data_IF_857284441250
#
_entry.id   IF_857284441250
#
_cell.length_a   1.000
_cell.length_b   1.000
_cell.length_c   1.000
_cell.angle_alpha   90.00
_cell.angle_beta   90.00
_cell.angle_gamma   90.00
#
_symmetry.space_group_name_H-M   'P 1'
#
loop_
_entity.id
_entity.type
_entity.pdbx_description
1 polymer ?
#
# COMPACT_ATOMS: atom_id res chain seq x y z
N UNK A 1 -29.06 29.32 58.44
CA UNK A 1 -28.99 30.48 57.42
C UNK A 1 -27.52 30.59 57.29
N UNK A 2 -26.76 30.70 58.77
CA UNK A 2 -25.47 31.19 58.93
C UNK A 2 -24.65 30.36 57.81
N UNK A 3 -24.76 28.77 58.47
CA UNK A 3 -24.06 27.85 57.10
C UNK A 3 -23.63 28.17 55.72
N UNK A 4 -24.88 28.48 54.82
CA UNK A 4 -25.22 28.68 53.85
C UNK A 4 -24.46 29.87 53.02
N UNK A 5 -24.81 30.76 53.83
CA UNK A 5 -23.76 32.46 53.58
C UNK A 5 -22.50 32.36 53.51
N UNK A 6 -21.74 31.43 54.91
CA UNK A 6 -20.64 30.87 54.62
C UNK A 6 -19.93 30.04 53.40
N UNK A 7 -20.99 28.55 52.68
CA UNK A 7 -20.48 28.01 51.63
C UNK A 7 -20.58 29.36 50.48
N UNK A 8 -21.48 30.14 50.25
CA UNK A 8 -21.63 30.92 48.67
C UNK A 8 -20.41 31.62 48.89
N UNK A 9 -20.09 32.44 49.99
CA UNK A 9 -18.56 32.75 49.76
C UNK A 9 -17.31 32.50 49.59
N UNK A 10 -17.25 31.17 49.84
CA UNK A 10 -16.56 30.30 49.58
C UNK A 10 -16.26 29.94 48.39
N UNK A 11 -17.53 29.57 47.57
CA UNK A 11 -17.72 29.13 46.26
C UNK A 11 -17.27 30.63 45.14
N UNK A 12 -18.02 32.09 45.99
CA UNK A 12 -17.40 33.02 45.13
C UNK A 12 -15.79 33.23 45.03
N UNK A 13 -14.83 33.53 46.31
CA UNK A 13 -13.82 33.10 45.89
C UNK A 13 -12.81 31.96 45.64
N UNK A 14 -13.47 30.99 45.08
CA UNK A 14 -13.18 29.70 44.58
C UNK A 14 -13.32 30.10 42.88
N UNK A 15 -14.26 30.58 43.02
CA UNK A 15 -14.52 31.14 41.01
C UNK A 15 -13.59 32.50 40.73
N UNK A 16 -13.05 33.22 41.57
CA UNK A 16 -12.11 34.35 41.02
C UNK A 16 -11.06 34.03 41.16
N UNK A 17 -10.32 32.68 41.78
CA UNK A 17 -9.47 32.82 41.47
C UNK A 17 -9.12 31.64 40.34
N UNK A 18 -10.05 31.17 39.71
CA UNK A 18 -10.39 30.29 38.55
C UNK A 18 -10.12 31.17 37.44
N UNK A 19 -10.33 32.46 38.01
CA UNK A 19 -10.54 33.43 36.67
C UNK A 19 -9.05 34.70 36.42
N UNK A 20 -7.99 34.41 37.29
CA UNK A 20 -6.80 34.54 37.39
C UNK A 20 -5.73 33.85 36.65
N UNK A 21 -5.52 32.94 36.19
CA UNK A 21 -4.65 31.86 35.51
C UNK A 21 -4.63 31.71 34.44
N UNK A 22 -4.26 32.80 33.50
CA UNK A 22 -3.08 32.75 32.57
C UNK A 22 -3.39 34.09 31.19
N UNK A 23 -2.25 34.69 31.71
CA UNK A 23 -1.40 35.44 30.99
C UNK A 23 0.01 35.97 30.98
N UNK A 24 0.68 34.59 30.59
CA UNK A 24 2.27 34.74 30.25
C UNK A 24 2.22 34.71 28.63
N UNK A 25 2.03 35.88 28.35
CA UNK A 25 2.93 36.39 27.26
C UNK A 25 4.33 35.95 26.98
N UNK A 26 4.55 35.23 26.67
CA UNK A 26 5.79 34.49 26.54
C UNK A 26 5.93 34.68 24.96
N UNK A 27 6.83 35.76 24.83
CA UNK A 27 6.67 35.89 23.07
C UNK A 27 7.86 35.11 22.62
N UNK A 28 7.07 33.62 22.36
CA UNK A 28 8.51 32.67 22.06
C UNK A 28 8.80 33.54 20.72
N UNK A 29 10.03 33.81 20.08
CA UNK A 29 10.51 33.83 18.78
C UNK A 29 9.96 32.73 18.34
N UNK A 30 9.02 33.09 17.07
CA UNK A 30 8.50 32.13 16.26
C UNK A 30 10.00 32.09 15.16
N UNK A 31 10.71 31.39 15.42
CA UNK A 31 11.79 30.57 14.84
C UNK A 31 10.81 30.58 13.43
N UNK A 32 10.94 31.16 11.88
CA UNK A 32 9.91 30.37 11.25
C UNK A 32 10.70 29.16 10.80
N UNK A 33 10.09 28.11 11.28
CA UNK A 33 10.36 26.59 11.02
C UNK A 33 9.99 26.49 9.65
N UNK A 34 11.37 26.46 8.81
CA UNK A 34 11.12 26.17 7.41
C UNK A 34 10.53 24.90 7.51
N UNK A 35 8.97 25.43 7.08
CA UNK A 35 8.27 23.76 6.53
C UNK A 35 9.34 23.21 5.47
N UNK A 36 9.63 22.51 6.14
CA UNK A 36 10.69 21.23 5.29
C UNK A 36 9.36 20.35 4.79
N UNK A 37 9.03 20.99 3.61
CA UNK A 37 7.97 20.25 2.76
C UNK A 37 8.30 18.63 2.32
N UNK A 38 7.21 18.41 3.26
CA UNK A 38 7.67 16.24 2.98
C UNK A 38 7.23 16.57 1.44
N UNK A 39 8.22 15.99 0.85
CA UNK A 39 8.21 15.75 -0.70
C UNK A 39 7.34 14.06 -0.87
N UNK A 40 6.50 13.89 -1.37
CA UNK A 40 5.88 12.53 -1.27
C UNK A 40 4.48 12.31 -2.02
N UNK A 41 4.20 10.98 -2.03
CA UNK A 41 2.59 11.46 -2.23
C UNK A 41 1.94 10.29 -1.04
N UNK A 42 0.75 10.73 -0.75
CA UNK A 42 -0.56 10.16 0.23
C UNK A 42 -1.23 9.53 -1.04
N UNK A 43 -1.84 8.45 -0.94
CA UNK A 43 -2.54 7.59 -0.88
C UNK A 43 -3.82 6.93 0.54
N UNK A 44 -5.23 7.43 0.38
CA UNK A 44 -5.60 6.28 1.56
C UNK A 44 -7.26 6.35 0.77
N UNK A 45 -8.29 5.91 1.61
CA UNK A 45 -9.64 5.10 1.01
C UNK A 45 -10.50 5.50 2.67
N UNK A 46 -11.68 5.97 2.65
CA UNK A 46 -12.75 6.33 3.34
C UNK A 46 -13.75 5.39 2.67
N UNK A 47 -14.70 4.66 3.36
CA UNK A 47 -15.79 4.42 3.42
C UNK A 47 -16.65 4.40 4.28
N UNK A 48 -17.94 4.67 4.59
CA UNK A 48 -19.11 4.48 5.74
C UNK A 48 -18.63 3.26 6.34
N UNK A 49 -18.90 1.88 5.45
CA UNK A 49 -18.56 0.70 5.93
C UNK A 49 -17.15 0.60 6.62
N UNK A 50 -16.16 1.54 6.81
CA UNK A 50 -15.02 1.12 7.98
C UNK A 50 -15.10 0.71 9.25
N UNK A 51 -14.54 0.04 9.65
CA UNK A 51 -14.89 -0.76 11.12
C UNK A 51 -14.19 0.39 12.45
N UNK A 52 -12.84 1.56 11.79
CA UNK A 52 -12.17 2.31 12.61
C UNK A 52 -11.59 3.08 11.85
N UNK A 53 -11.06 4.47 12.22
CA UNK A 53 -10.63 5.40 11.76
C UNK A 53 -9.40 5.15 10.94
N UNK A 54 -9.08 4.24 11.12
CA UNK A 54 -7.40 3.31 10.33
C UNK A 54 -8.24 2.75 8.95
N UNK A 55 -9.24 2.70 8.90
CA UNK A 55 -9.77 2.56 7.10
C UNK A 55 -8.90 1.27 6.88
N UNK A 56 -8.87 0.18 7.77
CA UNK A 56 -8.00 -1.41 7.38
C UNK A 56 -9.20 -2.43 6.91
N UNK A 57 -10.14 -2.16 8.01
CA UNK A 57 -11.13 -3.24 7.58
C UNK A 57 -12.47 -2.71 7.15
N UNK A 58 -13.27 -3.48 6.46
CA UNK A 58 -14.22 -2.83 6.01
C UNK A 58 -15.35 -3.83 6.02
N UNK A 59 -16.59 -3.70 7.02
CA UNK A 59 -18.01 -4.73 6.99
C UNK A 59 -18.80 -4.15 5.85
N UNK A 60 -19.03 -5.10 4.84
CA UNK A 60 -19.92 -4.97 3.75
C UNK A 60 -21.21 -5.45 4.44
N UNK A 61 -22.53 -5.31 3.88
CA UNK A 61 -23.48 -5.81 3.73
C UNK A 61 -23.51 -7.02 2.65
N UNK A 62 -24.14 -8.47 2.75
CA UNK A 62 -24.33 -9.22 1.80
C UNK A 62 -25.38 -8.28 0.43
N UNK A 63 -24.81 -8.85 -0.82
CA UNK A 63 -25.32 -8.03 -2.30
C UNK A 63 -25.66 -6.28 -1.96
N UNK A 64 -24.67 -5.58 -1.24
CA UNK A 64 -24.40 -4.23 -1.17
C UNK A 64 -22.65 -4.01 -2.49
N UNK A 65 -22.69 -2.85 -3.19
CA UNK A 65 -21.79 -2.07 -3.64
C UNK A 65 -20.70 -1.49 -2.77
N UNK A 66 -19.66 -1.84 -3.23
CA UNK A 66 -18.99 -1.60 -2.33
C UNK A 66 -18.49 -0.10 -3.05
N UNK A 67 -18.13 1.17 -2.45
CA UNK A 67 -17.92 2.42 -3.45
C UNK A 67 -17.27 3.73 -2.63
N UNK A 68 -16.00 2.84 -2.01
CA UNK A 68 -15.07 3.43 -1.46
C UNK A 68 -14.81 4.84 -1.77
N UNK A 69 -14.35 6.24 -0.84
CA UNK A 69 -14.13 7.27 -2.16
C UNK A 69 -12.27 7.08 -1.37
N UNK A 70 -11.66 7.57 -2.42
CA UNK A 70 -10.06 7.27 -2.68
C UNK A 70 -9.50 8.82 -2.68
N UNK A 71 -8.45 9.09 -1.89
CA UNK A 71 -8.00 10.19 -1.74
C UNK A 71 -6.32 9.92 -2.14
N UNK A 72 -5.94 11.04 -2.98
CA UNK A 72 -4.84 11.01 -3.30
C UNK A 72 -3.84 12.60 -3.39
N UNK A 73 -2.91 12.53 -2.57
CA UNK A 73 -2.81 14.04 -2.64
C UNK A 73 -0.62 14.36 -3.13
N UNK A 74 -0.80 14.80 -3.69
CA UNK A 74 0.52 15.00 -5.02
C UNK A 74 1.13 16.14 -3.44
N UNK A 75 2.47 15.68 -2.77
CA UNK A 75 3.38 16.73 -2.14
C UNK A 75 4.34 16.58 -2.69
N UNK A 76 5.03 16.67 -3.71
CA UNK A 76 5.83 16.83 -4.62
C UNK A 76 5.64 18.59 -4.63
N UNK A 77 6.74 19.21 -5.19
CA UNK A 77 6.65 20.34 -5.95
C UNK A 77 6.89 20.35 -7.25
N UNK A 78 6.57 18.65 -7.97
CA UNK A 78 6.83 18.78 -9.43
C UNK A 78 4.79 18.17 -9.47
N UNK A 79 4.54 18.51 -11.00
CA UNK A 79 3.74 17.82 -11.65
C UNK A 79 3.77 16.23 -11.73
N UNK A 80 2.61 15.64 -11.62
CA UNK A 80 3.14 13.92 -11.24
C UNK A 80 1.80 13.84 -12.04
N UNK A 81 1.78 12.56 -12.87
CA UNK A 81 0.84 11.78 -13.19
C UNK A 81 1.09 10.26 -12.83
N UNK A 82 -0.30 10.06 -12.29
CA UNK A 82 -0.72 8.77 -11.57
C UNK A 82 -1.16 7.62 -12.38
N UNK A 83 -1.14 6.42 -12.42
CA UNK A 83 -2.23 5.72 -12.56
C UNK A 83 -2.27 4.73 -11.82
N UNK A 84 -3.96 4.52 -10.91
CA UNK A 84 -4.36 3.51 -9.63
C UNK A 84 -4.92 2.53 -10.41
N UNK A 85 -4.25 1.67 -10.19
CA UNK A 85 -4.59 -0.28 -10.75
C UNK A 85 -5.35 -0.78 -9.49
N UNK A 86 -6.55 -1.60 -9.53
CA UNK A 86 -7.52 -2.31 -8.55
C UNK A 86 -7.23 -3.66 -8.56
N UNK A 87 -7.00 -4.21 -7.19
CA UNK A 87 -6.89 -5.62 -7.21
C UNK A 87 -7.61 -6.00 -6.31
N UNK A 88 -8.91 -7.24 -6.64
CA UNK A 88 -9.45 -8.11 -5.56
C UNK A 88 -8.92 -9.27 -5.27
N UNK A 89 -8.25 -9.83 -4.41
CA UNK A 89 -7.96 -11.05 -4.01
C UNK A 89 -6.81 -11.14 -4.79
N UNK A 90 -6.07 -10.14 -4.79
CA UNK A 90 -4.96 -10.45 -6.12
C UNK A 90 -4.85 -10.45 -7.45
N UNK A 91 -6.04 -10.35 -7.88
CA UNK A 91 -6.35 -10.18 -9.47
C UNK A 91 -6.65 -8.97 -9.81
N UNK A 92 -6.31 -8.52 -11.24
CA UNK A 92 -7.00 -6.91 -11.19
C UNK A 92 -7.86 -7.02 -11.92
N UNK A 93 -9.00 -6.12 -11.95
CA UNK A 93 -10.56 -5.87 -11.49
C UNK A 93 -10.76 -4.91 -12.04
N UNK A 94 -11.85 -5.11 -12.91
CA UNK A 94 -12.52 -3.11 -13.36
C UNK A 94 -13.51 -2.92 -12.44
N UNK A 95 -13.51 -1.59 -12.33
CA UNK A 95 -14.01 -1.02 -11.44
C UNK A 95 -15.13 0.07 -11.97
N UNK A 96 -16.32 0.49 -11.61
CA UNK A 96 -17.06 1.62 -11.91
C UNK A 96 -16.44 3.23 -11.80
N UNK A 97 -15.69 4.30 -12.84
CA UNK A 97 -15.49 5.36 -12.12
C UNK A 97 -16.10 6.01 -13.69
N UNK A 98 -16.65 7.08 -12.87
CA UNK A 98 -17.50 8.25 -14.05
C UNK A 98 -18.04 7.58 -14.97
N UNK A 99 -19.44 6.46 -14.63
CA UNK A 99 -20.07 5.66 -15.23
C UNK A 99 -19.46 4.92 -16.33
N UNK A 100 -17.78 4.50 -16.51
CA UNK A 100 -17.43 3.69 -17.31
C UNK A 100 -16.50 2.44 -16.15
N UNK A 101 -16.59 1.17 -17.10
CA UNK A 101 -16.04 0.25 -16.44
C UNK A 101 -14.79 0.14 -17.44
N UNK A 102 -13.48 0.44 -16.01
CA UNK A 102 -12.19 1.02 -16.51
C UNK A 102 -10.83 -0.47 -15.62
N UNK A 103 -10.02 -0.96 -16.19
CA UNK A 103 -9.22 -1.71 -15.17
C UNK A 103 -8.18 -0.58 -14.40
N UNK A 104 -8.10 0.60 -14.56
CA UNK A 104 -6.91 1.87 -14.06
C UNK A 104 -7.94 2.94 -13.93
N UNK A 105 -7.55 4.03 -12.98
CA UNK A 105 -7.80 5.41 -13.59
C UNK A 105 -6.31 6.10 -13.96
N UNK A 106 -5.89 6.63 -14.53
CA UNK A 106 -4.90 7.71 -14.71
C UNK A 106 -4.92 9.08 -14.24
N UNK A 107 -4.27 9.48 -13.74
CA UNK A 107 -4.53 11.33 -13.22
C UNK A 107 -3.50 12.28 -13.46
N UNK A 108 -3.28 13.19 -13.84
CA UNK A 108 -2.72 14.24 -14.07
C UNK A 108 -2.56 14.94 -12.14
N UNK A 109 -1.72 15.21 -11.85
CA UNK A 109 -1.89 16.34 -10.79
C UNK A 109 -0.49 17.66 -10.17
N UNK A 110 -1.10 18.45 -9.97
CA UNK A 110 -0.21 19.85 -10.10
C UNK A 110 0.41 19.54 -8.36
N UNK A 111 2.03 20.30 -7.82
CA UNK A 111 2.45 20.43 -6.93
C UNK A 111 1.20 20.22 -5.83
N UNK A 112 1.19 19.79 -4.57
CA UNK A 112 0.26 20.30 -3.95
C UNK A 112 -1.14 19.94 -4.06
N UNK A 113 -1.46 19.46 -4.92
CA UNK A 113 -2.91 18.98 -5.25
C UNK A 113 -3.25 17.87 -4.47
N UNK A 114 -4.67 17.80 -4.04
CA UNK A 114 -5.11 16.93 -3.57
C UNK A 114 -6.44 16.36 -4.41
N UNK A 115 -6.89 14.89 -4.63
CA UNK A 115 -7.99 14.66 -5.72
C UNK A 115 -8.86 13.82 -4.72
N UNK A 116 -9.97 13.40 -4.63
CA UNK A 116 -10.86 12.32 -4.13
C UNK A 116 -11.65 12.04 -5.48
N UNK A 117 -11.33 10.83 -5.29
CA UNK A 117 -12.29 9.89 -6.54
C UNK A 117 -13.18 8.76 -6.15
N UNK A 118 -14.06 8.72 -6.23
CA UNK A 118 -15.39 7.66 -5.73
C UNK A 118 -15.09 6.79 -7.04
N UNK A 119 -14.54 5.17 -6.49
CA UNK A 119 -15.52 4.42 -7.26
C UNK A 119 -16.71 3.75 -6.77
N UNK A 120 -16.48 2.61 -7.50
CA UNK A 120 -17.49 1.28 -7.46
C UNK A 120 -16.76 0.14 -7.92
N UNK A 121 -16.60 -1.00 -7.06
CA UNK A 121 -15.90 -2.01 -6.90
C UNK A 121 -17.48 -3.16 -6.87
N UNK A 122 -17.00 -3.86 -8.34
CA UNK A 122 -18.30 -5.05 -9.01
C UNK A 122 -18.09 -5.48 -7.27
N UNK A 123 -19.87 -6.12 -7.66
CA UNK A 123 -20.54 -6.94 -6.51
C UNK A 123 -19.73 -8.13 -5.95
N UNK A 124 -19.41 -8.10 -4.94
CA UNK A 124 -18.57 -8.96 -4.00
C UNK A 124 -19.49 -10.38 -3.53
N UNK A 125 -18.56 -11.44 -3.30
CA UNK A 125 -19.42 -12.53 -2.94
C UNK A 125 -19.21 -12.32 -1.38
N UNK A 126 -19.96 -13.06 -0.61
CA UNK A 126 -19.99 -13.35 0.78
C UNK A 126 -18.32 -13.80 1.21
N UNK A 127 -17.90 -13.40 2.27
CA UNK A 127 -16.66 -13.44 3.08
C UNK A 127 -15.33 -12.76 3.22
N UNK A 128 -14.29 -13.17 2.97
CA UNK A 128 -13.09 -12.71 3.77
C UNK A 128 -12.65 -11.64 2.49
N UNK A 129 -11.93 -11.39 1.98
CA UNK A 129 -11.38 -10.12 0.75
C UNK A 129 -10.26 -9.44 1.03
N UNK A 130 -8.79 -9.51 0.28
CA UNK A 130 -8.14 -8.20 0.33
C UNK A 130 -8.54 -7.59 -0.87
N UNK A 131 -8.05 -6.25 -0.37
CA UNK A 131 -8.95 -4.95 -1.76
C UNK A 131 -7.56 -4.45 -1.25
N UNK A 132 -6.64 -3.91 -2.68
CA UNK A 132 -5.09 -3.34 -3.17
C UNK A 132 -5.67 -2.68 -3.70
N UNK A 133 -5.19 -0.80 -3.69
CA UNK A 133 -4.93 -0.06 -4.67
C UNK A 133 -3.65 0.07 -4.60
N UNK A 134 -2.66 0.20 -5.91
CA UNK A 134 -1.55 0.19 -6.19
C UNK A 134 -1.40 1.90 -6.83
N UNK A 135 -0.91 2.72 -6.50
CA UNK A 135 -1.07 3.86 -6.75
C UNK A 135 0.98 4.21 -7.73
N UNK A 136 1.12 4.02 -8.92
CA UNK A 136 2.51 4.36 -10.06
C UNK A 136 2.70 5.49 -10.42
N UNK A 137 3.44 6.15 -9.71
CA UNK A 137 3.98 7.46 -10.24
C UNK A 137 4.67 7.42 -11.76
N UNK A 138 4.06 8.62 -12.18
CA UNK A 138 4.89 8.57 -13.67
C UNK A 138 4.89 7.23 -14.25
N UNK A 139 3.65 6.57 -14.49
CA UNK A 139 3.51 5.41 -15.28
C UNK A 139 4.41 4.46 -16.59
N UNK A 140 4.19 5.76 -17.51
CA UNK A 140 4.64 5.57 -19.07
C UNK A 140 6.23 6.23 -19.29
N UNK A 141 6.81 6.85 -18.03
CA UNK A 141 8.52 7.48 -18.36
C UNK A 141 9.33 6.24 -18.45
N UNK A 142 10.09 5.90 -18.96
CA UNK A 142 10.89 4.83 -19.63
C UNK A 142 12.26 5.48 -18.45
N UNK A 143 13.21 4.30 -18.14
CA UNK A 143 14.45 4.80 -17.67
C UNK A 143 15.23 4.37 -19.32
N UNK A 144 16.38 6.01 -19.59
CA UNK A 144 16.92 5.77 -20.54
C UNK A 144 18.52 4.86 -20.34
N UNK A 145 18.69 4.60 -19.03
CA UNK A 145 20.40 4.28 -18.50
C UNK A 145 19.82 3.16 -17.75
N UNK A 146 20.53 2.24 -17.24
CA UNK A 146 20.69 1.16 -16.36
C UNK A 146 21.00 2.24 -14.88
N UNK A 147 20.15 2.31 -13.71
CA UNK A 147 20.20 3.08 -12.71
C UNK A 147 19.48 2.54 -12.03
N UNK A 148 19.85 2.24 -10.63
CA UNK A 148 18.66 1.57 -9.56
C UNK A 148 17.81 3.49 -9.04
N UNK A 149 16.45 3.06 -9.04
CA UNK A 149 15.63 3.91 -7.86
C UNK A 149 15.15 3.32 -6.92
N UNK A 150 15.23 3.56 -5.77
CA UNK A 150 14.19 3.07 -4.70
C UNK A 150 12.78 2.61 -4.98
N UNK A 151 12.28 1.85 -4.70
CA UNK A 151 10.63 1.99 -5.08
C UNK A 151 9.89 3.34 -4.71
N UNK A 152 9.80 3.51 -3.18
CA UNK A 152 9.35 4.79 -2.50
C UNK A 152 8.99 6.17 -3.50
N UNK A 153 10.11 6.45 -4.66
CA UNK A 153 9.99 7.29 -5.38
C UNK A 153 8.65 7.00 -6.49
N UNK A 154 7.87 5.64 -6.90
CA UNK A 154 6.75 5.74 -7.92
C UNK A 154 5.67 4.72 -7.11
N UNK A 155 6.03 3.83 -6.53
CA UNK A 155 4.94 3.65 -6.19
C UNK A 155 4.73 3.24 -4.46
N UNK A 156 3.17 3.95 -4.30
CA UNK A 156 2.33 3.53 -3.24
C UNK A 156 1.69 2.50 -3.36
N UNK A 157 1.01 1.71 -1.64
CA UNK A 157 -0.26 1.21 -2.25
C UNK A 157 -1.36 1.49 -0.64
N UNK A 158 -2.51 1.27 -1.05
CA UNK A 158 -3.44 0.93 0.24
C UNK A 158 -4.02 -0.22 0.02
N UNK A 159 -3.74 -1.02 1.08
CA UNK A 159 -4.39 -2.52 1.39
C UNK A 159 -5.43 -2.11 2.26
N UNK A 160 -6.59 -3.17 2.34
CA UNK A 160 -7.95 -3.27 3.01
C UNK A 160 -8.43 -4.48 3.45
N UNK A 161 -8.92 -5.02 4.40
CA UNK A 161 -9.43 -6.20 3.79
C UNK A 161 -11.48 -5.81 4.32
N UNK A 162 -11.84 -6.18 3.34
CA UNK A 162 -12.70 -6.47 3.10
C UNK A 162 -13.62 -7.70 3.45
N UNK A 163 -14.53 -7.42 4.85
CA UNK A 163 -15.90 -8.48 4.97
C UNK A 163 -16.94 -8.51 4.72
N UNK A 164 -17.47 -9.00 3.98
CA UNK A 164 -18.69 -9.07 3.23
C UNK A 164 -19.64 -10.16 3.48
N UNK A 165 -21.04 -9.25 4.08
CA UNK A 165 -22.04 -9.72 5.26
C UNK A 165 -21.42 -10.36 6.41
N UNK A 166 -22.12 -11.51 6.79
CA UNK A 166 -21.24 -11.89 8.41
C UNK A 166 -20.40 -12.97 8.09
N UNK A 167 -19.67 -13.16 7.24
CA UNK A 167 -18.67 -14.41 6.76
C UNK A 167 -17.50 -13.94 6.69
N UNK A 168 -16.78 -14.79 7.84
CA UNK A 168 -15.25 -13.94 8.00
C UNK A 168 -14.52 -15.45 6.82
N UNK A 169 -14.90 -16.12 6.50
CA UNK A 169 -14.32 -17.16 5.95
C UNK A 169 -13.20 -16.47 5.30
N UNK A 170 -11.93 -16.94 5.10
CA UNK A 170 -10.60 -16.52 4.36
C UNK A 170 -10.74 -17.43 3.10
N UNK A 171 -10.17 -16.88 2.05
CA UNK A 171 -9.84 -17.75 1.05
C UNK A 171 -9.20 -19.09 1.12
N UNK A 172 -9.64 -20.13 0.43
CA UNK A 172 -8.32 -21.41 0.49
C UNK A 172 -7.23 -21.68 -0.78
N UNK A 173 -6.78 -21.24 -0.37
CA UNK A 173 -5.29 -20.11 -1.02
C UNK A 173 -3.95 -22.01 -0.67
N UNK A 174 -3.51 -22.34 -2.08
CA UNK A 174 -2.37 -23.35 -1.92
C UNK A 174 -1.57 -22.83 -2.00
N UNK A 175 -1.15 -22.59 -0.66
CA UNK A 175 0.61 -21.89 -0.48
C UNK A 175 1.55 -22.93 -0.58
N UNK A 176 2.20 -22.89 -2.19
CA UNK A 176 3.20 -24.06 -2.21
C UNK A 176 4.84 -23.19 -1.32
N UNK A 177 5.19 -24.57 -0.64
CA UNK A 177 6.45 -24.37 0.19
C UNK A 177 7.92 -23.58 -1.09
N UNK A 178 8.18 -22.47 -0.46
CA UNK A 178 9.88 -22.39 -1.41
C UNK A 178 10.43 -22.11 -0.75
N UNK A 179 11.73 -22.83 -0.70
CA UNK A 179 13.02 -23.19 -0.08
C UNK A 179 13.47 -21.82 0.03
N UNK A 180 14.16 -21.65 1.07
CA UNK A 180 15.08 -20.54 1.41
C UNK A 180 16.41 -20.74 1.33
N UNK A 181 17.26 -20.06 1.10
CA UNK A 181 19.02 -20.37 0.92
C UNK A 181 19.56 -19.43 1.75
N UNK A 182 20.40 -19.76 2.31
CA UNK A 182 21.32 -19.30 3.50
C UNK A 182 21.70 -17.63 2.88
N UNK A 183 22.06 -16.55 3.52
CA UNK A 183 21.93 -15.57 2.70
C UNK A 183 22.51 -14.47 3.28
N UNK A 184 22.48 -13.23 2.72
CA UNK A 184 22.14 -12.32 3.57
C UNK A 184 20.70 -11.80 4.13
N UNK A 185 20.43 -11.23 5.31
CA UNK A 185 18.96 -11.00 5.88
C UNK A 185 18.67 -9.80 5.51
N UNK A 186 17.79 -9.33 5.45
CA UNK A 186 16.90 -8.48 4.98
C UNK A 186 17.14 -7.41 3.06
N UNK A 187 17.31 -8.90 2.59
CA UNK A 187 17.56 -8.38 1.12
C UNK A 187 16.06 -7.92 0.67
N UNK A 188 15.91 -6.15 0.21
CA UNK A 188 14.36 -5.96 -0.41
C UNK A 188 14.75 -6.44 -1.50
N UNK A 189 13.06 -6.88 -2.07
CA UNK A 189 12.55 -7.44 -3.09
C UNK A 189 13.16 -6.59 -4.46
N UNK A 190 14.53 -7.22 -4.76
CA UNK A 190 14.78 -7.01 -6.29
C UNK A 190 14.53 -7.98 -7.19
N UNK A 191 15.03 -7.90 -9.02
CA UNK A 191 14.51 -8.95 -9.73
C UNK A 191 16.36 -8.70 -10.66
N UNK A 192 17.07 -9.89 -10.71
CA UNK A 192 17.71 -10.30 -11.27
C UNK A 192 18.06 -11.18 -12.33
N UNK A 193 19.18 -11.21 -13.55
CA UNK A 193 18.92 -12.28 -14.35
C UNK A 193 19.08 -13.51 -13.74
N UNK A 194 19.96 -14.20 -12.81
CA UNK A 194 20.04 -15.13 -12.08
C UNK A 194 19.82 -15.16 -10.53
N UNK A 195 19.32 -16.31 -10.13
CA UNK A 195 19.46 -16.42 -8.42
C UNK A 195 20.42 -15.79 -7.19
N UNK A 196 19.77 -14.90 -6.62
CA UNK A 196 21.50 -14.36 -5.37
C UNK A 196 20.76 -14.59 -4.17
N UNK A 197 21.90 -13.98 -3.23
CA UNK A 197 21.64 -14.22 -1.78
C UNK A 197 22.65 -13.44 -1.18
N UNK A 198 22.62 -12.34 -1.89
CA UNK A 198 23.09 -10.88 -1.78
C UNK A 198 22.41 -9.47 -1.89
N UNK A 199 22.42 -8.43 -1.59
CA UNK A 199 21.90 -7.37 -2.28
C UNK A 199 23.20 -6.62 -3.38
N UNK A 200 23.79 -7.46 -4.10
CA UNK A 200 25.02 -6.76 -4.91
C UNK A 200 25.30 -7.39 -5.91
N UNK A 201 24.95 -6.32 -7.20
CA UNK A 201 25.53 -6.66 -8.52
C UNK A 201 24.35 -6.12 -9.08
N UNK A 202 24.35 -7.13 -10.41
CA UNK A 202 23.33 -6.76 -11.48
C UNK A 202 21.67 -6.65 -11.20
N UNK A 203 21.49 -5.91 -10.50
CA UNK A 203 20.41 -5.84 -10.25
C UNK A 203 19.36 -5.20 -11.73
N UNK A 204 18.41 -5.87 -12.41
CA UNK A 204 17.77 -5.12 -13.42
C UNK A 204 16.92 -3.96 -13.14
N UNK A 205 17.52 -3.34 -13.91
CA UNK A 205 16.86 -1.83 -14.22
C UNK A 205 16.03 -1.51 -15.43
N UNK A 206 16.93 -1.90 -16.65
CA UNK A 206 16.97 -2.07 -17.68
C UNK A 206 16.66 -3.28 -18.19
N UNK A 207 15.54 -3.78 -19.27
CA UNK A 207 15.74 -5.05 -20.06
C UNK A 207 15.52 -4.62 -21.61
N UNK A 208 16.55 -5.39 -22.07
CA UNK A 208 16.71 -5.06 -23.58
C UNK A 208 16.44 -6.33 -24.39
N UNK A 209 15.77 -5.93 -25.39
CA UNK A 209 15.46 -7.28 -26.30
C UNK A 209 17.02 -7.77 -26.73
N UNK A 210 16.46 -9.35 -27.12
CA UNK A 210 15.98 -10.23 -26.48
C UNK A 210 15.36 -10.36 -25.02
N UNK A 211 14.57 -10.10 -24.40
CA UNK A 211 14.13 -10.59 -22.84
C UNK A 211 14.60 -12.23 -22.32
N UNK A 212 15.28 -12.29 -21.21
CA UNK A 212 15.68 -13.93 -20.81
C UNK A 212 14.01 -14.21 -20.32
N UNK A 213 14.05 -15.54 -20.86
CA UNK A 213 12.68 -16.42 -20.48
C UNK A 213 12.07 -16.45 -19.11
N UNK A 214 13.67 -15.80 -18.08
CA UNK A 214 13.33 -15.98 -16.54
C UNK A 214 13.97 -14.96 -16.03
N UNK A 215 13.23 -14.41 -15.49
CA UNK A 215 14.02 -13.25 -14.16
C UNK A 215 13.89 -13.92 -12.91
N UNK A 216 14.96 -13.32 -12.17
CA UNK A 216 14.54 -13.84 -10.42
C UNK A 216 14.11 -13.12 -9.49
N UNK A 217 13.19 -13.13 -8.83
CA UNK A 217 13.10 -12.34 -7.93
C UNK A 217 13.24 -12.63 -6.38
N UNK A 218 14.41 -11.68 -5.93
CA UNK A 218 15.26 -11.90 -4.44
C UNK A 218 14.83 -11.18 -3.76
N UNK A 219 14.54 -12.21 -2.49
CA UNK A 219 14.29 -11.11 -1.05
C UNK A 219 14.39 -12.18 -0.12
N UNK A 220 14.53 -11.64 1.07
CA UNK A 220 14.74 -12.19 2.70
C UNK A 220 13.38 -12.35 3.56
N UNK A 221 12.66 -13.07 3.56
CA UNK A 221 11.55 -13.50 4.93
C UNK A 221 12.22 -12.57 5.99
N UNK A 222 11.52 -11.97 6.39
CA UNK A 222 11.73 -11.02 7.97
C UNK A 222 11.99 -12.36 9.13
N UNK A 223 10.20 -12.72 8.68
CA UNK A 223 10.19 -13.97 9.67
C UNK A 223 10.07 -15.19 9.15
N UNK A 224 10.02 -16.56 10.19
CA UNK A 224 9.78 -17.87 9.94
C UNK A 224 8.18 -17.54 9.44
N UNK A 225 8.18 -19.03 8.50
CA UNK A 225 6.47 -19.17 8.41
C UNK A 225 5.55 -18.26 8.01
N UNK A 226 6.79 -17.30 7.44
CA UNK A 226 5.52 -16.32 6.13
C UNK A 226 4.95 -17.25 4.77
N UNK A 227 4.21 -16.06 4.71
CA UNK A 227 3.08 -16.38 3.03
C UNK A 227 3.66 -14.86 2.14
N UNK A 228 3.17 -15.43 1.56
CA UNK A 228 3.55 -14.20 0.10
C UNK A 228 2.76 -14.88 -0.93
N UNK A 229 2.21 -13.42 -1.40
CA UNK A 229 1.77 -13.54 -3.03
C UNK A 229 2.26 -12.32 -4.02
N UNK A 230 2.96 -12.93 -4.94
CA UNK A 230 3.35 -11.75 -5.43
C UNK A 230 2.76 -11.66 -7.04
N UNK A 231 2.65 -10.50 -7.25
CA UNK A 231 1.93 -9.35 -8.16
C UNK A 231 3.04 -9.00 -9.34
N UNK A 232 2.52 -9.10 -10.53
CA UNK A 232 3.68 -8.40 -11.90
C UNK A 232 2.57 -7.88 -12.67
N UNK A 233 3.45 -6.34 -13.18
CA UNK A 233 2.39 -6.15 -14.13
C UNK A 233 3.50 -5.54 -15.42
N UNK A 234 2.99 -5.60 -16.76
CA UNK A 234 3.56 -5.24 -18.14
C UNK A 234 2.12 -3.48 -18.43
N UNK A 235 3.12 -2.66 -17.79
CA UNK A 235 2.28 -1.02 -18.06
C UNK A 235 1.40 -0.88 -17.03
N UNK A 236 0.02 -1.38 -17.82
CA UNK A 236 -1.54 -1.48 -16.73
C UNK A 236 -2.29 -2.83 -17.10
N UNK A 237 -1.26 -3.56 -17.23
CA UNK A 237 -2.17 -4.91 -17.14
C UNK A 237 -1.08 -5.98 -16.12
N UNK A 238 -1.81 -6.39 -16.01
CA UNK A 238 -1.66 -7.67 -14.99
C UNK A 238 -0.65 -8.65 -15.76
N UNK A 239 -0.13 -9.45 -15.30
CA UNK A 239 0.52 -10.79 -16.04
C UNK A 239 0.32 -11.53 -15.04
N UNK A 240 0.07 -12.71 -15.21
CA UNK A 240 -0.58 -14.48 -14.61
C UNK A 240 1.08 -14.66 -14.45
N UNK A 241 0.75 -15.21 -13.24
CA UNK A 241 2.26 -16.32 -12.49
C UNK A 241 1.87 -17.60 -12.49
N UNK A 242 2.19 -18.64 -12.75
CA UNK A 242 2.08 -19.66 -12.15
C UNK A 242 2.14 -20.49 -11.00
N UNK A 243 2.48 -19.77 -10.01
CA UNK A 243 2.69 -19.60 -8.81
C UNK A 243 2.70 -18.98 -7.84
N UNK A 244 2.18 -17.87 -8.09
CA UNK A 244 2.21 -16.12 -7.42
C UNK A 244 1.97 -16.19 -6.20
N UNK A 245 1.34 -17.36 -5.12
CA UNK A 245 1.30 -17.63 -3.75
C UNK A 245 2.54 -18.93 -3.52
N UNK A 246 3.03 -18.54 -2.81
CA UNK A 246 3.80 -19.44 -1.83
C UNK A 246 3.88 -19.04 0.01
N UNK A 247 4.61 -19.62 0.31
CA UNK A 247 4.94 -20.07 1.68
C UNK A 247 6.74 -20.58 2.00
N UNK A 248 6.88 -19.81 3.25
CA UNK A 248 7.95 -20.04 4.02
C UNK A 248 8.14 -20.64 5.33
N UNK A 249 9.34 -21.85 5.40
CA UNK A 249 8.92 -22.56 6.65
C UNK A 249 10.72 -21.98 7.74
N UNK A 250 11.11 -21.42 7.45
CA UNK A 250 12.73 -20.22 7.83
C UNK A 250 12.97 -19.13 6.93
N UNK A 251 13.84 -18.35 7.78
CA UNK A 251 14.56 -17.20 7.12
C UNK A 251 15.39 -17.25 6.26
N UNK A 252 15.92 -16.52 5.51
CA UNK A 252 17.21 -16.83 4.53
C UNK A 252 16.47 -16.01 3.61
N UNK A 253 16.96 -16.34 2.36
CA UNK A 253 16.40 -15.44 0.90
C UNK A 253 16.14 -16.57 0.07
N UNK A 254 14.83 -16.25 -0.86
CA UNK A 254 14.15 -16.88 -1.49
C UNK A 254 14.43 -16.28 -3.00
N UNK A 255 14.50 -17.29 -3.49
CA UNK A 255 14.80 -16.89 -5.03
C UNK A 255 13.52 -17.73 -6.07
N UNK A 256 12.58 -16.97 -6.29
CA UNK A 256 11.20 -17.05 -6.87
C UNK A 256 11.94 -16.76 -8.49
N UNK A 257 11.18 -17.74 -9.64
CA UNK A 257 11.58 -17.78 -10.97
C UNK A 257 10.57 -16.87 -11.35
N UNK A 258 10.37 -16.11 -12.49
CA UNK A 258 9.54 -14.80 -12.94
C UNK A 258 9.72 -15.27 -14.66
N UNK A 259 8.19 -16.32 -14.90
CA UNK A 259 8.18 -16.23 -16.31
C UNK A 259 7.19 -15.97 -16.48
N UNK A 260 7.54 -14.15 -17.15
CA UNK A 260 7.18 -12.95 -17.51
C UNK A 260 5.53 -13.20 -18.33
N UNK A 261 6.17 -13.37 -19.40
CA UNK A 261 5.96 -14.02 -21.06
C UNK A 261 5.41 -12.15 -21.74
N UNK A 262 6.94 -11.77 -21.70
CA UNK A 262 6.61 -10.16 -21.84
C UNK A 262 6.68 -9.82 -23.48
N UNK A 263 5.97 -8.65 -23.43
CA UNK A 263 5.87 -8.08 -25.05
C UNK A 263 6.55 -7.27 -25.51
N UNK A 264 6.69 -7.15 -26.49
CA UNK A 264 8.09 -6.51 -27.33
C UNK A 264 7.31 -5.03 -27.38
N UNK A 265 6.93 -4.61 -26.07
CA UNK A 265 5.93 -3.06 -26.11
C UNK A 265 6.67 -2.49 -25.15
N UNK A 266 7.24 -0.99 -25.12
CA UNK A 266 8.11 -0.13 -24.28
C UNK A 266 6.88 0.10 -23.15
N UNK A 267 7.31 -0.44 -22.19
CA UNK A 267 6.67 -0.15 -21.25
C UNK A 267 7.78 -0.43 -19.49
N UNK A 268 7.13 -0.02 -18.48
CA UNK A 268 7.62 -0.43 -17.27
C UNK A 268 6.79 -1.96 -16.53
N UNK A 269 7.79 -2.98 -16.33
CA UNK A 269 7.29 -3.95 -15.29
C UNK A 269 7.05 -3.33 -13.97
N UNK A 270 6.28 -3.87 -13.69
CA UNK A 270 6.10 -3.29 -11.85
C UNK A 270 5.62 -4.93 -11.47
N UNK A 271 6.37 -4.81 -10.14
CA UNK A 271 5.86 -6.24 -9.39
C UNK A 271 5.75 -6.09 -8.02
N UNK A 272 5.35 -6.41 -7.35
CA UNK A 272 5.19 -6.14 -5.63
C UNK A 272 5.20 -7.86 -5.29
N UNK A 273 5.61 -7.79 -4.08
CA UNK A 273 5.79 -8.73 -2.82
C UNK A 273 4.18 -8.38 -1.84
N UNK A 274 3.46 -9.01 -1.55
CA UNK A 274 2.44 -8.46 -0.86
C UNK A 274 2.85 -10.02 0.64
N UNK A 275 3.04 -9.86 1.95
CA UNK A 275 3.21 -10.09 3.00
C UNK A 275 1.72 -10.49 3.76
N UNK A 276 1.86 -12.32 4.41
CA UNK A 276 0.70 -12.76 4.65
C UNK A 276 -0.47 -12.07 4.19
N UNK A 277 -0.52 -12.21 2.52
CA UNK A 277 -1.76 -12.43 2.22
C UNK A 277 -3.80 -13.09 2.95
N UNK A 278 -3.90 -12.38 2.79
CA UNK A 278 -5.45 -12.74 3.41
C UNK A 278 -5.64 -12.96 5.11
N UNK A 279 -4.35 -12.22 5.25
CA UNK A 279 -4.48 -11.82 6.87
C UNK A 279 -5.65 -10.89 7.44
N UNK A 280 -6.29 -10.60 8.60
CA UNK A 280 -6.75 -9.56 9.20
C UNK A 280 -5.63 -8.15 9.57
N UNK A 281 -6.24 -7.11 8.83
CA UNK A 281 -5.00 -6.07 9.20
C UNK A 281 -5.74 -5.10 10.32
N UNK A 282 -6.69 -5.72 10.71
CA UNK A 282 -7.56 -5.56 12.05
C UNK A 282 -8.60 -6.21 12.30
N UNK A 283 -8.69 -6.40 13.69
CA UNK A 283 -9.41 -7.14 14.10
C UNK A 283 -11.15 -6.50 14.84
N UNK A 284 -12.35 -7.16 15.20
CA UNK A 284 -13.47 -6.95 15.61
C UNK A 284 -12.69 -6.08 16.95
N UNK A 285 -12.21 -5.88 17.71
CA UNK A 285 -11.74 -4.35 18.70
C UNK A 285 -11.49 -3.78 18.13
N UNK A 286 -11.30 -3.37 17.03
CA UNK A 286 -10.22 -1.93 16.03
C UNK A 286 -8.78 -2.78 16.28
N UNK A 287 -8.23 -3.74 16.74
CA UNK A 287 -6.74 -3.51 17.13
C UNK A 287 -5.96 -3.86 15.44
N UNK A 288 -5.58 -2.65 15.24
CA UNK A 288 -4.29 -3.32 14.04
C UNK A 288 -3.24 -4.38 14.34
N UNK A 289 -3.12 -5.23 13.42
CA UNK A 289 -2.68 -6.55 13.52
C UNK A 289 -1.58 -5.93 13.60
N UNK A 290 -0.32 -7.30 14.68
CA UNK A 290 1.07 -6.84 14.54
C UNK A 290 1.89 -7.91 13.76
N UNK A 291 1.11 -8.86 12.76
CA UNK A 291 1.78 -9.49 11.52
C UNK A 291 2.12 -8.38 10.60
N UNK A 292 3.31 -8.78 10.02
CA UNK A 292 3.64 -7.88 8.93
C UNK A 292 2.83 -8.17 7.68
N UNK A 293 2.31 -7.22 7.31
CA UNK A 293 1.32 -6.99 5.93
C UNK A 293 1.49 -5.91 5.09
N UNK A 294 2.85 -5.79 5.07
CA UNK A 294 3.10 -4.93 3.98
C UNK A 294 3.33 -5.19 2.68
N UNK A 295 3.28 -4.43 1.64
CA UNK A 295 3.29 -4.90 -0.25
C UNK A 295 4.71 -3.99 -0.16
N UNK A 296 5.53 -4.48 -0.38
CA UNK A 296 6.97 -4.62 -1.16
C UNK A 296 7.19 -4.48 -2.73
N UNK A 297 7.49 -2.93 -3.35
CA UNK A 297 7.54 -2.92 -4.95
C UNK A 297 9.11 -3.20 -5.07
N UNK A 298 9.39 -3.58 -6.00
CA UNK A 298 10.59 -3.50 -6.71
C UNK A 298 10.83 -2.04 -7.04
N UNK A 299 12.35 -2.00 -7.43
CA UNK A 299 12.96 -0.80 -8.31
C UNK A 299 12.40 -0.23 -9.74
N UNK A 300 12.21 0.43 -10.01
CA UNK A 300 11.72 0.82 -11.64
C UNK A 300 12.57 -0.46 -12.52
N UNK A 301 11.56 -1.03 -13.61
CA UNK A 301 12.53 -1.60 -14.37
C UNK A 301 11.54 -1.32 -15.67
N UNK A 302 12.72 -1.21 -17.03
CA UNK A 302 11.56 0.17 -18.42
C UNK A 302 12.30 -1.75 -19.14
N UNK A 303 11.19 -1.70 -19.78
CA UNK A 303 11.42 -2.71 -20.81
C UNK A 303 11.82 -1.58 -22.55
N UNK A 304 12.78 -2.00 -22.96
CA UNK A 304 13.07 -1.37 -24.29
C UNK A 304 13.62 -2.14 -25.45
#
# INVERSE_FOLDING_TARGET
>A
MLKQKKLLLLLSIFLIFLSLGCQSTSEKHVEQANEQMNIGTTLGMQDETAMTQYNATYNISANTIFSPKLYIHNRDIKNNDFRLIFLLDYKQINITYNNQNVNYIDISMKPNEQKNIAIEVPSLKNGFHDFLVLCIRKPDTLLSQEKFYPPGHFHIFKRSTLIVGNDNTKPNINFKERLVTNGEIDIPPIVTKEPRDKFEGDVVTLLKQPYPETLWLNFSPIKNNMKYAVIAFSGANQIELDNAFFKTTSTGVINYPLKLGLDKNNKNLIIAVVENPFSELENNSGEISAEPLWVSFLNRISLE
#
